data_IF_441737107496
#
_entry.id   IF_441737107496
#
_cell.length_a   1.000
_cell.length_b   1.000
_cell.length_c   1.000
_cell.angle_alpha   90.00
_cell.angle_beta   90.00
_cell.angle_gamma   90.00
#
_symmetry.space_group_name_H-M   'P 1'
#
loop_
_entity.id
_entity.type
_entity.pdbx_description
1 polymer ?
#
# COMPACT_ATOMS: atom_id res chain seq x y z
N UNK A 1 6.60 43.72 15.74
CA UNK A 1 6.72 44.35 14.12
C UNK A 1 6.65 43.85 12.93
N UNK A 2 5.19 44.03 12.46
CA UNK A 2 4.11 43.61 11.64
C UNK A 2 3.64 44.69 11.26
N UNK A 3 3.81 45.30 10.22
CA UNK A 3 2.43 46.65 9.72
C UNK A 3 1.66 46.53 9.30
N UNK A 4 0.36 47.61 9.33
CA UNK A 4 -0.50 47.31 8.88
C UNK A 4 -0.49 47.70 7.91
N UNK A 5 -1.41 47.35 6.50
CA UNK A 5 -1.95 47.96 5.20
C UNK A 5 -3.36 47.57 5.12
N UNK A 6 -4.37 48.17 5.61
CA UNK A 6 -5.56 48.21 5.82
C UNK A 6 -5.68 48.74 4.32
N UNK A 7 -7.59 47.79 3.62
CA UNK A 7 -7.81 47.67 2.34
C UNK A 7 -9.30 48.35 2.90
N UNK A 8 -9.54 49.25 2.83
CA UNK A 8 -11.06 49.82 3.79
C UNK A 8 -12.17 49.63 2.91
N UNK A 9 -13.38 49.04 3.74
CA UNK A 9 -14.64 49.80 3.23
C UNK A 9 -15.44 47.84 3.31
N UNK A 10 -15.96 47.47 4.08
CA UNK A 10 -17.34 47.70 4.38
C UNK A 10 -17.62 47.93 5.70
N UNK A 11 -18.15 48.51 6.63
CA UNK A 11 -18.46 48.58 7.95
C UNK A 11 -19.98 47.95 7.89
N UNK A 12 -20.16 46.77 8.63
CA UNK A 12 -21.61 46.22 9.47
C UNK A 12 -21.35 44.50 9.65
N UNK A 13 -20.16 44.20 10.54
CA UNK A 13 -20.40 42.86 11.16
C UNK A 13 -20.43 42.97 12.79
N UNK A 14 -21.67 43.39 13.32
CA UNK A 14 -21.47 42.94 14.91
C UNK A 14 -21.08 41.77 15.37
N UNK A 15 -20.21 42.05 15.99
CA UNK A 15 -19.71 41.11 17.27
C UNK A 15 -19.57 39.64 17.00
N UNK A 16 -18.51 39.12 16.24
CA UNK A 16 -18.16 38.03 15.86
C UNK A 16 -17.06 37.38 16.77
N UNK A 17 -16.44 38.63 17.18
CA UNK A 17 -15.34 38.20 18.66
C UNK A 17 -15.62 38.03 19.73
N UNK A 18 -16.97 38.82 20.15
CA UNK A 18 -17.46 38.21 21.54
C UNK A 18 -18.09 36.75 21.61
N UNK A 19 -18.10 36.10 20.60
CA UNK A 19 -18.65 34.54 20.17
C UNK A 19 -17.58 33.96 20.27
N UNK A 20 -16.78 33.86 19.57
CA UNK A 20 -15.33 33.08 19.85
C UNK A 20 -14.65 32.57 21.48
N UNK A 21 -14.60 34.44 22.04
CA UNK A 21 -14.14 34.54 23.20
C UNK A 21 -14.91 33.40 24.11
N UNK A 22 -16.33 33.62 24.10
CA UNK A 22 -16.98 33.02 25.02
C UNK A 22 -17.01 31.12 24.52
N UNK A 23 -17.29 31.19 23.47
CA UNK A 23 -16.64 29.50 23.21
C UNK A 23 -15.25 28.46 23.27
N UNK A 24 -14.29 29.69 23.62
CA UNK A 24 -13.18 29.22 23.82
C UNK A 24 -12.97 28.89 25.31
N UNK A 25 -13.61 29.78 25.71
CA UNK A 25 -13.77 29.62 27.30
C UNK A 25 -14.62 28.50 27.94
N UNK A 26 -15.78 28.13 27.31
CA UNK A 26 -16.62 27.06 27.25
C UNK A 26 -15.94 26.44 27.33
N UNK A 27 -15.39 25.88 26.30
CA UNK A 27 -14.27 24.40 25.37
C UNK A 27 -13.49 24.16 25.60
N UNK A 28 -12.78 25.00 26.90
CA UNK A 28 -11.33 24.42 27.59
C UNK A 28 -9.74 24.66 26.59
N UNK A 29 -10.04 25.04 25.16
CA UNK A 29 -8.63 25.88 24.72
C UNK A 29 -8.61 24.89 23.70
N UNK A 30 -9.51 23.58 23.43
CA UNK A 30 -9.69 23.44 21.77
C UNK A 30 -11.34 23.74 20.89
N UNK A 31 -10.49 23.94 19.53
CA UNK A 31 -11.35 24.15 18.12
C UNK A 31 -11.07 23.47 17.18
N UNK A 32 -11.89 22.39 16.42
CA UNK A 32 -10.89 21.77 15.37
C UNK A 32 -12.10 22.81 14.05
N UNK A 33 -11.37 23.71 14.06
CA UNK A 33 -11.93 24.36 12.82
C UNK A 33 -10.51 24.80 11.37
N UNK A 34 -10.73 23.89 10.51
CA UNK A 34 -10.06 24.11 8.96
C UNK A 34 -10.31 25.59 9.05
N UNK A 35 -9.07 26.50 8.09
CA UNK A 35 -9.70 27.87 8.28
C UNK A 35 -10.39 27.70 6.38
N UNK A 36 -11.10 26.63 5.94
CA UNK A 36 -11.39 26.39 4.70
C UNK A 36 -13.12 25.97 4.76
N UNK A 37 -13.63 26.16 5.63
CA UNK A 37 -15.34 25.95 5.37
C UNK A 37 -15.93 27.43 5.73
N UNK A 38 -14.79 28.12 6.05
CA UNK A 38 -15.51 29.50 6.20
C UNK A 38 -16.13 30.41 5.46
N UNK A 39 -15.28 29.97 4.29
CA UNK A 39 -15.31 30.84 2.90
C UNK A 39 -15.94 30.40 1.85
N UNK A 40 -16.57 29.33 1.97
CA UNK A 40 -17.62 28.42 1.09
C UNK A 40 -18.76 28.89 1.68
N UNK A 41 -19.13 29.42 2.56
CA UNK A 41 -20.62 30.07 2.90
C UNK A 41 -21.25 31.21 2.53
N UNK A 42 -20.54 31.64 2.40
CA UNK A 42 -21.10 33.55 1.99
C UNK A 42 -20.79 33.95 0.16
N UNK A 43 -20.16 33.17 0.06
CA UNK A 43 -20.09 33.18 -1.76
C UNK A 43 -21.61 32.28 -2.22
N UNK A 44 -22.34 32.13 -1.90
CA UNK A 44 -23.27 31.26 -2.64
C UNK A 44 -24.73 31.82 -2.29
N UNK A 45 -25.04 32.81 -1.42
CA UNK A 45 -26.08 33.22 -0.88
C UNK A 45 -26.49 34.98 -1.67
N UNK A 46 -27.37 34.99 -2.87
CA UNK A 46 -27.58 36.63 -3.38
C UNK A 46 -27.90 37.20 -1.74
N UNK A 47 -27.94 38.77 -1.78
CA UNK A 47 -28.85 39.48 -0.63
C UNK A 47 -30.41 39.11 -0.66
N UNK A 48 -31.08 38.82 0.71
CA UNK A 48 -31.79 38.78 0.96
C UNK A 48 -32.77 36.84 1.48
N UNK A 49 -32.26 36.15 1.82
CA UNK A 49 -33.51 35.19 2.42
C UNK A 49 -32.86 34.39 3.60
N UNK A 50 -33.35 34.65 4.65
CA UNK A 50 -33.01 34.71 6.33
C UNK A 50 -33.79 32.98 6.36
N UNK A 51 -32.23 32.03 6.44
CA UNK A 51 -32.83 30.84 6.89
C UNK A 51 -31.89 30.72 8.15
N UNK A 52 -32.88 30.45 9.56
CA UNK A 52 -32.54 29.96 10.65
C UNK A 52 -31.98 28.71 10.87
N UNK A 53 -30.66 28.14 10.98
CA UNK A 53 -30.29 26.56 11.41
C UNK A 53 -30.24 26.49 12.60
N UNK A 54 -31.36 25.72 13.15
CA UNK A 54 -31.19 25.52 14.53
C UNK A 54 -30.24 24.41 14.85
N UNK A 55 -29.06 24.56 15.84
CA UNK A 55 -28.15 23.44 16.29
C UNK A 55 -28.93 23.08 17.76
N UNK A 56 -28.90 21.85 17.89
CA UNK A 56 -29.16 20.77 18.65
C UNK A 56 -27.75 20.44 19.39
N UNK A 57 -27.91 20.98 20.85
CA UNK A 57 -26.68 20.78 21.51
C UNK A 57 -27.02 19.61 22.50
N UNK A 58 -26.61 18.21 22.20
CA UNK A 58 -26.82 17.27 23.86
C UNK A 58 -26.17 17.66 24.84
N UNK A 59 -26.53 18.30 25.87
CA UNK A 59 -26.09 18.26 26.63
C UNK A 59 -26.61 17.53 27.69
N UNK A 60 -26.33 16.52 28.62
CA UNK A 60 -27.04 15.82 29.52
C UNK A 60 -27.13 16.85 30.93
N UNK A 61 -28.12 17.05 31.51
CA UNK A 61 -28.35 17.47 32.34
C UNK A 61 -29.16 16.39 33.70
N UNK A 62 -28.25 16.39 34.46
CA UNK A 62 -29.10 14.87 35.70
C UNK A 62 -29.90 16.22 36.72
N UNK A 63 -31.05 15.71 36.92
CA UNK A 63 -31.43 15.76 38.45
C UNK A 63 -32.93 14.78 38.88
N UNK A 64 -32.87 14.42 39.73
CA UNK A 64 -32.90 13.64 40.68
C UNK A 64 -34.16 12.71 41.21
N UNK A 65 -33.76 10.96 40.94
CA UNK A 65 -34.53 10.27 42.12
C UNK A 65 -35.84 10.07 41.84
N UNK A 66 -36.80 8.81 41.60
CA UNK A 66 -36.87 7.63 42.73
C UNK A 66 -36.59 6.59 41.82
N UNK A 67 -37.31 5.75 42.58
CA UNK A 67 -37.08 4.42 42.22
C UNK A 67 -37.85 3.47 41.37
N UNK A 68 -37.66 2.38 40.46
CA UNK A 68 -38.14 0.91 41.11
C UNK A 68 -37.19 0.35 39.98
N UNK A 69 -37.14 -0.97 40.03
CA UNK A 69 -36.26 -2.13 39.14
C UNK A 69 -37.10 -3.37 38.61
N UNK A 70 -36.94 -4.28 37.89
CA UNK A 70 -35.78 -4.42 36.62
C UNK A 70 -36.12 -4.89 35.23
N UNK A 71 -35.78 -4.91 34.44
CA UNK A 71 -35.72 -6.27 33.78
C UNK A 71 -35.18 -6.11 32.19
N UNK A 72 -34.09 -6.57 31.74
CA UNK A 72 -33.86 -7.25 30.16
C UNK A 72 -33.39 -5.80 29.51
N UNK A 73 -32.42 -5.77 29.19
CA UNK A 73 -31.64 -4.84 28.11
C UNK A 73 -31.80 -6.06 26.65
N UNK A 74 -32.69 -6.14 25.51
CA UNK A 74 -32.64 -6.60 24.06
C UNK A 74 -31.66 -5.38 23.61
N UNK A 75 -30.86 -6.51 22.53
CA UNK A 75 -30.04 -6.19 21.76
C UNK A 75 -30.18 -4.95 20.55
N UNK A 76 -29.60 -3.82 20.22
CA UNK A 76 -30.06 -3.27 19.13
C UNK A 76 -29.37 -3.05 17.73
N UNK A 77 -29.73 -3.63 17.29
CA UNK A 77 -29.60 -3.70 15.55
C UNK A 77 -29.69 -2.39 14.89
N UNK A 78 -28.95 -2.17 14.14
CA UNK A 78 -29.09 -0.88 13.39
C UNK A 78 -30.05 -1.06 12.40
N UNK A 79 -30.90 -0.69 12.42
CA UNK A 79 -32.16 -0.95 10.98
C UNK A 79 -31.44 -0.36 9.47
N UNK A 80 -31.09 -0.58 8.24
CA UNK A 80 -30.92 -0.31 6.90
C UNK A 80 -32.88 0.65 6.71
N UNK A 81 -32.70 1.44 6.38
CA UNK A 81 -34.30 1.70 5.61
C UNK A 81 -34.07 1.23 4.13
N UNK A 82 -34.99 0.33 4.05
CA UNK A 82 -35.04 0.04 2.77
C UNK A 82 -35.85 1.34 1.26
N UNK A 83 -35.30 1.35 0.41
CA UNK A 83 -36.21 2.36 -0.65
C UNK A 83 -37.13 2.26 -1.08
N UNK A 84 -38.30 2.32 -0.28
CA UNK A 84 -39.47 2.23 -0.61
C UNK A 84 -39.93 2.91 0.12
N UNK A 85 -40.19 4.23 0.48
CA UNK A 85 -41.40 5.17 0.83
C UNK A 85 -41.34 6.46 0.53
N UNK A 86 -41.51 6.99 -0.83
CA UNK A 86 -41.56 8.26 -1.01
C UNK A 86 -42.65 8.70 -2.21
N UNK A 87 -43.56 8.60 -1.89
CA UNK A 87 -44.95 8.73 -2.90
C UNK A 87 -45.74 9.74 -1.78
N UNK A 88 -46.35 10.90 -2.73
CA UNK A 88 -46.76 12.31 -2.56
C UNK A 88 -45.97 13.08 -2.60
N UNK A 89 -45.68 13.76 -3.70
CA UNK A 89 -46.25 15.46 -3.51
C UNK A 89 -45.68 15.75 -5.13
N UNK A 90 -46.31 15.99 -6.25
CA UNK A 90 -46.21 17.24 -7.32
C UNK A 90 -47.18 16.44 -8.58
N UNK A 91 -48.41 16.91 -8.41
CA UNK A 91 -48.97 16.96 -9.84
C UNK A 91 -48.75 18.26 -10.90
N UNK A 92 -49.02 17.72 -11.98
CA UNK A 92 -48.92 18.76 -12.94
C UNK A 92 -47.42 19.55 -13.12
N UNK A 93 -46.63 19.07 -14.00
CA UNK A 93 -45.75 19.54 -15.08
C UNK A 93 -45.20 18.76 -15.78
N UNK A 94 -45.01 18.49 -17.38
CA UNK A 94 -44.52 17.99 -17.90
C UNK A 94 -43.20 18.58 -18.38
N UNK A 95 -42.16 18.13 -17.32
CA UNK A 95 -40.71 18.05 -17.94
C UNK A 95 -40.09 16.66 -17.91
N UNK A 96 -39.40 16.13 -18.92
CA UNK A 96 -38.72 14.60 -18.90
C UNK A 96 -37.52 15.36 -18.22
N UNK A 97 -37.52 15.21 -16.62
CA UNK A 97 -35.96 14.88 -15.75
C UNK A 97 -35.35 13.84 -16.11
N UNK A 98 -34.20 14.07 -17.08
CA UNK A 98 -33.43 12.86 -17.57
C UNK A 98 -32.92 12.56 -16.23
N UNK A 99 -32.58 11.77 -15.46
CA UNK A 99 -32.20 11.09 -13.67
C UNK A 99 -31.35 10.20 -15.03
N UNK A 100 -30.19 11.30 -14.95
CA UNK A 100 -28.86 10.41 -15.19
C UNK A 100 -28.43 9.71 -13.15
N UNK A 101 -28.10 8.49 -14.29
CA UNK A 101 -28.30 7.56 -12.79
C UNK A 101 -26.46 8.08 -12.19
N UNK A 102 -26.70 8.22 -11.26
CA UNK A 102 -24.98 8.85 -10.74
C UNK A 102 -24.57 7.63 -10.35
N UNK A 103 -23.64 7.21 -10.60
CA UNK A 103 -22.48 5.98 -10.30
C UNK A 103 -22.36 5.97 -8.71
N UNK A 104 -22.09 4.39 -8.10
CA UNK A 104 -22.17 3.88 -6.85
C UNK A 104 -20.67 4.56 -6.16
N UNK A 105 -21.54 5.54 -5.29
CA UNK A 105 -20.31 5.95 -4.01
C UNK A 105 -19.11 6.67 -4.71
N UNK A 106 -18.94 7.77 -5.01
CA UNK A 106 -17.87 8.38 -5.54
C UNK A 106 -16.81 8.67 -4.13
N UNK A 107 -15.78 7.70 -4.30
CA UNK A 107 -14.72 7.55 -3.47
C UNK A 107 -14.04 8.60 -3.33
N UNK A 108 -13.33 9.51 -2.05
CA UNK A 108 -12.84 10.41 -1.95
C UNK A 108 -11.76 10.64 -2.48
N UNK A 109 -12.42 11.35 -4.06
CA UNK A 109 -10.95 11.74 -5.18
C UNK A 109 -9.81 12.85 -4.52
N UNK A 110 -8.85 13.00 -4.88
CA UNK A 110 -8.17 13.92 -4.51
C UNK A 110 -8.20 15.35 -5.44
N UNK A 111 -9.16 16.39 -4.78
CA UNK A 111 -10.04 17.43 -5.69
C UNK A 111 -9.02 18.15 -6.96
N UNK A 112 -8.04 18.19 -6.66
CA UNK A 112 -6.92 18.43 -7.42
C UNK A 112 -5.66 17.90 -8.42
N UNK A 113 -5.58 16.62 -7.98
CA UNK A 113 -4.60 15.63 -8.44
C UNK A 113 -4.93 15.17 -10.15
N UNK A 114 -3.36 15.49 -11.15
CA UNK A 114 -3.66 15.16 -12.68
C UNK A 114 -3.94 13.59 -12.34
N UNK A 115 -3.13 12.76 -11.53
CA UNK A 115 -3.06 11.56 -11.68
C UNK A 115 -2.60 10.83 -9.90
N UNK A 116 -3.15 9.66 -9.55
CA UNK A 116 -2.86 9.14 -8.32
C UNK A 116 -3.37 7.47 -8.31
N UNK A 117 -2.78 7.62 -7.10
CA UNK A 117 -2.91 6.02 -6.62
C UNK A 117 -3.97 5.62 -5.14
N UNK A 118 -5.12 4.95 -5.39
CA UNK A 118 -5.58 4.41 -4.41
C UNK A 118 -5.08 3.17 -3.43
N UNK A 119 -5.05 3.26 -2.50
CA UNK A 119 -4.47 1.69 -1.79
C UNK A 119 -5.64 1.65 -0.70
N UNK A 120 -6.30 0.58 -0.66
CA UNK A 120 -7.24 -0.47 -0.12
C UNK A 120 -6.26 -1.17 1.30
N UNK A 121 -6.16 -0.29 2.21
CA UNK A 121 -5.61 -1.25 3.90
C UNK A 121 -6.36 -1.91 3.78
N UNK A 122 -7.53 -2.23 3.84
CA UNK A 122 -8.34 -3.38 4.45
C UNK A 122 -7.92 -4.75 3.13
N UNK A 123 -7.68 -4.49 2.49
CA UNK A 123 -7.05 -5.71 1.26
C UNK A 123 -5.99 -5.95 1.82
N UNK A 124 -5.17 -5.12 2.17
CA UNK A 124 -3.47 -5.44 2.63
C UNK A 124 -4.15 -6.70 4.08
N UNK A 125 -4.83 -5.77 5.00
CA UNK A 125 -5.65 -7.04 6.05
C UNK A 125 -5.77 -8.24 6.10
N UNK A 126 -6.65 -8.43 4.92
CA UNK A 126 -7.14 -9.60 4.56
C UNK A 126 -6.18 -10.44 3.75
N UNK A 127 -5.12 -9.90 2.72
CA UNK A 127 -4.38 -10.61 2.24
C UNK A 127 -2.94 -11.29 3.17
N UNK A 128 -2.91 -10.28 4.52
CA UNK A 128 -1.85 -10.68 5.35
C UNK A 128 -2.53 -11.95 6.31
N UNK A 129 -3.93 -11.79 6.59
CA UNK A 129 -4.55 -12.46 7.15
C UNK A 129 -4.83 -13.81 6.44
N UNK A 130 -4.84 -13.87 4.92
CA UNK A 130 -5.28 -15.12 4.36
C UNK A 130 -3.54 -16.07 4.83
N UNK A 131 -2.69 -15.18 4.18
CA UNK A 131 -1.23 -16.10 4.70
C UNK A 131 -1.04 -16.53 6.18
N UNK A 132 -1.67 -16.05 7.08
CA UNK A 132 -1.85 -16.67 8.49
C UNK A 132 -2.42 -17.58 8.76
N UNK A 133 -3.80 -17.56 7.90
CA UNK A 133 -4.33 -18.75 7.89
C UNK A 133 -4.12 -20.26 7.56
N UNK A 134 -3.05 -19.68 6.54
CA UNK A 134 -2.97 -20.59 5.92
C UNK A 134 -0.95 -21.65 6.52
N UNK A 135 -0.46 -20.34 7.17
CA UNK A 135 1.11 -20.53 7.93
C UNK A 135 0.33 -21.45 8.81
N UNK A 136 -0.47 -20.96 9.64
CA UNK A 136 -1.22 -21.94 10.80
C UNK A 136 -0.45 -20.79 12.24
N UNK A 137 -1.10 -21.04 12.93
CA UNK A 137 -1.14 -19.57 13.98
C UNK A 137 0.14 -19.61 15.12
N UNK A 138 0.79 -21.09 15.17
CA UNK A 138 2.38 -21.07 15.73
C UNK A 138 3.71 -20.60 14.76
N UNK A 139 3.01 -19.99 13.64
CA UNK A 139 4.28 -19.60 12.40
C UNK A 139 4.41 -18.32 12.65
N UNK A 140 5.40 -17.66 12.71
CA UNK A 140 5.39 -16.16 13.03
C UNK A 140 5.67 -15.63 11.34
N UNK A 141 4.98 -14.43 11.19
CA UNK A 141 5.03 -13.55 10.12
C UNK A 141 6.07 -12.42 9.90
N UNK A 142 6.88 -12.38 9.16
CA UNK A 142 7.61 -11.11 8.51
C UNK A 142 7.22 -10.62 7.70
N UNK A 143 6.53 -9.35 7.49
CA UNK A 143 5.86 -8.77 6.50
C UNK A 143 6.86 -8.12 5.51
N UNK A 144 7.22 -8.01 4.73
CA UNK A 144 8.61 -7.84 3.58
C UNK A 144 7.83 -6.19 3.17
N UNK A 145 8.44 -5.17 3.89
CA UNK A 145 7.87 -4.08 3.68
C UNK A 145 9.13 -2.80 2.32
N UNK A 146 9.66 -3.59 2.33
CA UNK A 146 10.92 -3.15 1.40
C UNK A 146 10.43 -2.13 0.22
N UNK A 147 11.50 -0.99 -0.55
CA UNK A 147 10.88 -0.65 -1.63
C UNK A 147 9.39 0.60 -1.38
N UNK A 148 9.44 0.94 -0.01
CA UNK A 148 8.55 1.54 0.20
C UNK A 148 7.02 1.41 0.48
N UNK A 149 7.24 -0.44 1.18
CA UNK A 149 6.22 -0.98 0.67
C UNK A 149 5.30 -1.62 -0.46
N UNK A 150 6.36 -2.15 -1.27
CA UNK A 150 6.14 -2.04 -2.63
C UNK A 150 5.86 -1.08 -3.47
N UNK A 151 6.06 -0.02 -3.22
CA UNK A 151 5.46 1.39 -4.25
C UNK A 151 4.52 2.10 -3.67
N UNK A 152 3.41 1.67 -2.52
CA UNK A 152 2.17 1.99 -2.22
C UNK A 152 2.79 3.04 -0.62
N UNK A 153 3.23 2.92 -0.56
CA UNK A 153 4.04 3.85 0.69
C UNK A 153 3.98 3.28 2.23
N UNK A 154 4.95 3.20 2.72
CA UNK A 154 5.60 2.15 3.94
C UNK A 154 5.02 2.94 4.91
N UNK A 155 4.60 3.45 5.18
CA UNK A 155 3.69 4.13 6.98
C UNK A 155 2.71 3.90 6.64
N UNK A 156 2.13 4.02 5.48
CA UNK A 156 0.37 3.30 5.18
C UNK A 156 0.63 2.05 4.88
N UNK A 157 1.05 1.39 4.50
CA UNK A 157 1.64 0.18 4.82
C UNK A 157 1.47 -0.58 6.48
N UNK A 158 2.35 0.24 7.00
CA UNK A 158 2.49 -0.14 8.33
C UNK A 158 0.91 0.19 9.38
N UNK A 159 0.37 0.86 8.95
CA UNK A 159 -1.10 1.41 9.35
C UNK A 159 -1.74 0.41 9.09
N UNK A 160 -1.70 -0.25 7.93
CA UNK A 160 -2.69 -1.81 7.21
C UNK A 160 -2.10 -2.84 8.17
N UNK A 161 -0.89 -3.26 8.36
CA UNK A 161 -0.41 -4.64 8.83
C UNK A 161 -0.49 -4.68 10.84
N UNK A 162 -0.07 -3.39 11.08
CA UNK A 162 0.43 -3.45 12.92
C UNK A 162 -0.80 -3.81 13.18
N UNK A 163 -1.78 -3.49 13.03
CA UNK A 163 -3.19 -4.10 13.99
C UNK A 163 -3.07 -5.47 13.96
N UNK A 164 -2.11 -6.16 12.81
CA UNK A 164 -2.12 -8.10 13.49
C UNK A 164 -1.37 -8.32 13.36
N UNK A 165 -0.18 -7.42 14.37
CA UNK A 165 0.92 -7.79 15.12
C UNK A 165 1.34 -9.15 14.43
N UNK A 166 2.34 -8.68 13.18
CA UNK A 166 3.49 -9.27 12.52
C UNK A 166 4.50 -9.46 13.68
N UNK A 167 4.96 -10.79 13.34
CA UNK A 167 6.37 -10.71 14.51
C UNK A 167 7.47 -9.61 14.06
N UNK A 168 8.01 -9.46 12.65
CA UNK A 168 8.86 -8.69 12.67
C UNK A 168 8.24 -7.95 11.38
N UNK A 169 9.54 -7.32 10.76
CA UNK A 169 9.33 -6.96 9.04
C UNK A 169 10.64 -7.08 8.60
N UNK A 170 10.50 -7.18 7.48
CA UNK A 170 11.41 -7.02 6.49
C UNK A 170 11.87 -6.06 5.20
N UNK A 171 12.86 -5.72 5.25
CA UNK A 171 13.69 -4.88 4.57
C UNK A 171 14.61 -5.22 3.41
N UNK A 172 15.20 -4.49 2.53
CA UNK A 172 16.40 -4.71 1.96
C UNK A 172 17.44 -3.75 2.06
N UNK A 173 17.26 -2.39 2.60
CA UNK A 173 18.66 -1.75 2.95
C UNK A 173 18.65 -0.94 4.55
N UNK A 174 19.50 -0.57 4.87
CA UNK A 174 19.97 -0.31 5.66
C UNK A 174 19.08 0.73 6.26
N UNK A 175 18.62 1.60 5.10
CA UNK A 175 18.34 3.65 4.95
C UNK A 175 16.60 3.31 5.31
N UNK A 176 15.75 1.99 4.69
CA UNK A 176 14.64 1.32 4.94
C UNK A 176 14.07 0.63 6.46
N UNK A 177 15.14 0.39 7.06
CA UNK A 177 15.30 -0.38 8.65
C UNK A 177 15.01 0.93 8.86
N UNK A 178 16.14 2.03 8.77
CA UNK A 178 16.38 3.31 9.64
C UNK A 178 15.22 4.03 9.39
N UNK A 179 14.55 4.02 8.85
CA UNK A 179 12.83 4.88 8.30
C UNK A 179 12.17 3.82 8.94
N UNK A 180 11.68 2.72 8.87
CA UNK A 180 10.86 1.92 10.11
C UNK A 180 10.89 2.51 11.88
N UNK A 181 12.21 2.51 12.11
CA UNK A 181 12.77 2.78 13.21
C UNK A 181 12.05 4.42 13.77
N UNK A 182 12.45 5.56 12.90
CA UNK A 182 11.77 6.45 13.49
C UNK A 182 10.24 6.92 12.78
N UNK A 183 9.80 5.95 12.19
CA UNK A 183 7.88 5.33 12.34
C UNK A 183 7.50 5.24 13.42
N UNK A 184 8.53 4.46 14.59
CA UNK A 184 8.16 4.23 15.23
C UNK A 184 7.80 2.44 15.90
N UNK A 185 8.51 1.79 14.63
CA UNK A 185 8.87 0.09 14.65
C UNK A 185 9.60 -0.47 15.78
N UNK A 186 8.92 -1.24 16.94
CA UNK A 186 9.75 -1.69 18.04
C UNK A 186 10.05 -3.02 17.60
N UNK A 187 9.12 -3.86 16.63
CA UNK A 187 9.46 -5.22 16.14
C UNK A 187 10.92 -5.27 15.64
N UNK A 188 11.28 -6.36 15.80
CA UNK A 188 12.13 -7.09 15.06
C UNK A 188 12.40 -6.70 13.44
N UNK A 189 13.51 -5.89 13.11
CA UNK A 189 13.31 -5.31 11.29
C UNK A 189 14.97 -6.51 10.95
N UNK A 190 14.53 -7.00 9.79
CA UNK A 190 15.71 -7.66 9.50
C UNK A 190 15.73 -7.19 8.07
N UNK A 191 17.26 -7.10 7.38
CA UNK A 191 17.83 -6.16 6.67
C UNK A 191 18.35 -7.36 5.65
N UNK A 192 17.48 -7.43 4.36
CA UNK A 192 17.72 -9.06 3.86
C UNK A 192 18.92 -8.48 2.56
N UNK A 193 18.91 -7.44 2.27
CA UNK A 193 20.60 -7.43 1.14
C UNK A 193 21.74 -7.28 2.18
N UNK A 194 22.51 -8.00 2.02
CA UNK A 194 24.20 -8.29 2.03
C UNK A 194 24.33 -6.64 2.24
N UNK A 195 24.48 -6.67 3.42
CA UNK A 195 25.46 -4.95 4.04
C UNK A 195 26.83 -4.90 3.66
N UNK A 196 27.06 -3.62 3.24
CA UNK A 196 28.84 -3.38 2.97
C UNK A 196 29.83 -3.23 4.41
N UNK A 197 30.36 -3.64 4.49
CA UNK A 197 31.23 -3.89 6.09
C UNK A 197 30.98 -2.16 7.01
N UNK A 198 31.07 -0.90 6.30
CA UNK A 198 31.05 0.05 6.73
C UNK A 198 29.00 0.16 7.08
N UNK A 199 28.50 -0.42 6.59
CA UNK A 199 26.98 0.02 7.21
C UNK A 199 26.43 -1.18 8.53
N UNK A 200 27.44 -1.94 8.96
CA UNK A 200 27.03 -3.21 9.93
C UNK A 200 26.63 -2.44 10.77
N UNK A 201 28.13 -1.70 11.20
CA UNK A 201 27.82 -0.74 12.42
C UNK A 201 26.59 0.13 12.85
N UNK A 202 26.89 0.54 12.23
CA UNK A 202 25.31 1.25 11.91
C UNK A 202 23.86 0.60 11.64
N UNK A 203 23.69 -0.25 11.09
CA UNK A 203 22.74 -1.36 11.27
C UNK A 203 22.53 -2.18 12.80
N UNK A 204 23.81 -2.64 13.48
CA UNK A 204 23.72 -2.61 14.48
C UNK A 204 23.21 -1.78 15.93
N UNK A 205 23.54 -0.61 15.64
CA UNK A 205 23.66 0.59 16.43
C UNK A 205 21.83 1.14 16.29
N UNK A 206 21.12 0.92 15.10
CA UNK A 206 20.17 0.93 14.98
C UNK A 206 18.85 -0.29 15.48
N UNK A 207 19.73 -1.46 16.20
CA UNK A 207 18.83 -2.40 16.48
C UNK A 207 18.66 -3.22 15.16
N UNK A 208 18.71 -3.45 14.03
CA UNK A 208 18.34 -3.86 12.95
C UNK A 208 19.20 -5.61 12.60
N UNK A 209 18.74 -6.31 12.35
CA UNK A 209 18.89 -7.14 11.87
C UNK A 209 19.70 -8.16 10.41
N UNK A 210 21.18 -7.79 10.51
CA UNK A 210 21.71 -8.00 9.43
C UNK A 210 21.77 -9.28 8.87
N UNK A 211 21.07 -9.49 7.24
CA UNK A 211 21.75 -11.16 6.87
C UNK A 211 23.10 -10.85 6.49
N UNK A 212 23.34 -12.19 6.57
CA UNK A 212 25.06 -12.61 6.52
C UNK A 212 25.52 -13.72 5.44
N UNK A 213 25.97 -13.17 4.66
CA UNK A 213 25.77 -14.47 3.27
C UNK A 213 27.40 -15.09 3.08
N UNK A 214 28.73 -14.22 4.08
CA UNK A 214 30.01 -15.20 4.04
C UNK A 214 30.57 -14.46 5.19
N UNK A 215 31.99 -15.16 5.40
CA UNK A 215 32.71 -15.21 6.41
C UNK A 215 33.08 -13.41 6.51
N UNK A 216 33.76 -12.88 5.80
CA UNK A 216 34.20 -12.03 5.89
C UNK A 216 32.81 -10.83 6.92
N UNK A 217 32.19 -10.97 6.20
CA UNK A 217 30.85 -10.05 7.24
C UNK A 217 30.86 -10.43 8.04
N UNK A 218 30.41 -12.05 8.45
CA UNK A 218 30.54 -12.51 9.93
C UNK A 218 31.47 -12.08 10.45
N UNK A 219 32.75 -12.09 10.22
CA UNK A 219 33.98 -11.56 11.04
C UNK A 219 34.12 -10.28 11.24
N UNK A 220 33.26 -9.26 10.49
CA UNK A 220 33.07 -7.91 10.72
C UNK A 220 31.87 -7.66 11.73
N UNK A 221 31.00 -8.12 11.82
CA UNK A 221 30.00 -8.36 12.89
C UNK A 221 30.45 -8.28 14.11
N UNK A 222 31.51 -9.56 14.75
CA UNK A 222 32.33 -10.17 15.70
C UNK A 222 33.13 -8.99 15.98
N UNK A 223 33.75 -8.35 15.20
CA UNK A 223 34.45 -7.13 15.61
C UNK A 223 33.86 -5.91 16.55
N UNK A 224 32.57 -5.58 15.59
CA UNK A 224 32.06 -5.20 16.19
C UNK A 224 31.23 -5.15 17.67
N UNK A 225 31.19 -6.64 18.07
CA UNK A 225 30.55 -7.06 19.13
C UNK A 225 31.75 -6.68 20.00
N UNK A 226 32.75 -7.40 19.86
CA UNK A 226 34.13 -7.11 20.64
C UNK A 226 34.44 -6.18 22.28
N UNK A 227 34.03 -4.77 21.95
CA UNK A 227 33.58 -4.09 22.78
C UNK A 227 32.81 -4.34 23.88
N UNK A 228 31.70 -5.11 23.28
CA UNK A 228 30.47 -5.04 24.54
C UNK A 228 30.43 -6.71 25.39
N UNK A 229 30.79 -6.10 26.35
CA UNK A 229 30.83 -7.73 27.16
C UNK A 229 29.08 -7.80 27.89
N UNK A 230 28.82 -9.15 27.87
CA UNK A 230 27.75 -9.84 28.49
C UNK A 230 26.88 -10.37 27.31
N UNK A 231 25.81 -11.33 27.94
CA UNK A 231 25.04 -12.23 27.19
C UNK A 231 23.96 -11.36 25.86
N UNK A 232 23.84 -10.16 27.18
CA UNK A 232 22.83 -9.04 26.73
C UNK A 232 23.02 -7.98 25.87
N UNK A 233 24.16 -7.84 25.06
CA UNK A 233 25.01 -7.39 24.20
C UNK A 233 25.39 -8.05 23.16
N UNK A 234 24.77 -8.87 23.01
CA UNK A 234 25.09 -10.08 21.94
C UNK A 234 24.40 -9.64 20.51
N UNK A 235 25.13 -9.40 19.44
CA UNK A 235 24.78 -8.93 18.17
C UNK A 235 23.76 -9.41 17.45
N UNK A 236 22.55 -9.33 17.04
CA UNK A 236 21.46 -10.40 16.76
C UNK A 236 22.12 -10.22 14.91
N UNK A 237 22.04 -11.38 14.30
CA UNK A 237 22.23 -11.56 12.95
C UNK A 237 21.27 -12.90 12.44
N UNK A 238 21.27 -12.96 11.37
CA UNK A 238 20.47 -13.83 10.28
C UNK A 238 21.66 -14.47 9.49
N UNK A 239 22.08 -15.94 9.13
CA UNK A 239 22.18 -16.61 7.87
C UNK A 239 21.54 -16.42 7.01
N UNK A 240 21.84 -16.35 5.79
CA UNK A 240 21.12 -16.44 4.31
C UNK A 240 22.33 -18.15 3.84
N UNK A 241 21.11 -18.94 3.27
CA UNK A 241 21.80 -19.95 2.79
C UNK A 241 21.56 -19.93 1.37
N UNK A 242 22.28 -20.16 0.33
CA UNK A 242 22.02 -20.59 -1.03
C UNK A 242 21.70 -21.96 -1.18
N UNK A 243 20.26 -22.22 -1.90
CA UNK A 243 20.26 -23.38 -1.84
C UNK A 243 19.40 -23.45 -3.57
N UNK A 244 20.01 -22.53 -3.85
CA UNK A 244 19.81 -22.61 -6.00
C UNK A 244 19.23 -20.96 -6.42
N UNK A 245 19.38 -20.27 -5.68
CA UNK A 245 18.52 -18.78 -6.17
C UNK A 245 19.61 -18.01 -6.89
N UNK A 246 21.32 -18.28 -6.54
CA UNK A 246 22.37 -17.96 -7.03
C UNK A 246 22.55 -16.31 -7.17
N UNK A 247 22.15 -16.24 -6.03
CA UNK A 247 21.87 -14.52 -5.46
C UNK A 247 22.87 -13.86 -4.53
N UNK A 248 22.61 -14.61 -3.35
CA UNK A 248 23.61 -14.40 -2.45
C UNK A 248 23.19 -15.52 -1.42
N UNK A 249 23.85 -15.36 -0.01
CA UNK A 249 24.11 -16.61 0.90
C UNK A 249 25.02 -17.99 0.66
N UNK A 250 25.86 -18.30 1.77
CA UNK A 250 26.70 -19.12 1.80
C UNK A 250 26.09 -20.79 1.11
N UNK A 251 27.41 -20.60 0.35
CA UNK A 251 26.41 -22.21 -0.54
C UNK A 251 26.64 -23.27 0.08
N UNK A 252 25.31 -23.96 -0.10
CA UNK A 252 24.95 -25.01 0.61
C UNK A 252 25.83 -26.28 1.09
N UNK A 253 26.29 -26.17 -0.14
CA UNK A 253 27.28 -27.87 -0.07
C UNK A 253 28.60 -27.49 0.73
N UNK A 254 29.10 -26.52 0.69
CA UNK A 254 30.56 -26.11 1.43
C UNK A 254 29.95 -25.85 2.95
N UNK A 255 28.53 -26.28 3.09
CA UNK A 255 28.22 -25.80 5.22
C UNK A 255 28.99 -26.49 6.10
N UNK A 256 29.62 -27.64 5.79
CA UNK A 256 30.73 -28.16 6.67
C UNK A 256 32.13 -27.17 7.09
N UNK A 257 32.50 -26.30 6.11
CA UNK A 257 33.32 -25.27 6.64
C UNK A 257 32.39 -24.19 7.22
N UNK A 258 31.84 -23.58 6.63
CA UNK A 258 31.32 -21.98 7.00
C UNK A 258 30.22 -22.00 8.31
N UNK A 259 29.49 -23.57 8.84
CA UNK A 259 28.55 -23.78 9.71
C UNK A 259 29.27 -23.39 10.76
N UNK A 260 31.17 -24.00 10.74
CA UNK A 260 31.66 -24.11 12.06
C UNK A 260 32.32 -22.79 12.54
N UNK A 261 32.14 -22.49 11.26
CA UNK A 261 32.93 -20.81 12.01
C UNK A 261 31.29 -20.13 12.59
N UNK A 262 30.21 -20.07 12.21
CA UNK A 262 28.89 -19.64 12.71
C UNK A 262 28.64 -20.37 14.07
N UNK A 263 29.01 -21.66 14.58
CA UNK A 263 28.66 -21.86 15.83
C UNK A 263 30.14 -21.79 16.60
N UNK A 264 31.19 -20.98 16.38
CA UNK A 264 31.81 -20.72 16.83
C UNK A 264 31.72 -19.38 17.33
N UNK A 265 31.36 -18.33 16.66
CA UNK A 265 31.35 -16.94 16.54
C UNK A 265 30.11 -16.70 17.32
N UNK A 266 28.92 -17.79 17.48
CA UNK A 266 27.77 -17.54 18.46
C UNK A 266 28.20 -17.81 19.86
N UNK A 267 29.13 -18.33 19.77
CA UNK A 267 29.71 -18.23 21.57
C UNK A 267 30.51 -17.72 22.08
N UNK A 268 30.78 -16.71 20.94
CA UNK A 268 32.10 -15.50 21.43
C UNK A 268 31.31 -14.21 21.07
N UNK A 269 30.06 -14.20 21.17
CA UNK A 269 29.41 -12.62 21.37
C UNK A 269 28.54 -12.46 20.25
N UNK A 270 28.11 -13.33 19.16
CA UNK A 270 27.40 -13.16 18.47
C UNK A 270 25.89 -13.93 18.97
N UNK A 271 24.82 -13.85 18.10
CA UNK A 271 23.48 -14.23 18.29
C UNK A 271 22.77 -14.96 17.29
N UNK A 272 22.99 -15.84 16.85
CA UNK A 272 22.19 -16.54 15.39
C UNK A 272 20.72 -16.85 15.98
N UNK A 273 19.93 -15.01 15.14
CA UNK A 273 18.67 -14.91 15.10
C UNK A 273 17.79 -15.86 14.17
N UNK A 274 18.78 -16.06 13.34
CA UNK A 274 17.69 -16.66 11.78
C UNK A 274 18.52 -17.49 11.21
N UNK A 275 18.14 -18.18 10.65
CA UNK A 275 18.72 -19.20 9.32
C UNK A 275 17.53 -19.07 7.84
N UNK A 276 18.25 -19.04 6.99
CA UNK A 276 16.93 -18.99 6.18
C UNK A 276 17.44 -19.19 4.53
N UNK A 277 16.65 -19.15 3.34
CA UNK A 277 16.90 -19.34 2.02
C UNK A 277 16.17 -18.75 1.26
N UNK A 278 16.30 -18.15 0.13
CA UNK A 278 14.55 -17.60 -0.85
C UNK A 278 14.87 -19.01 -1.82
N UNK A 279 13.49 -18.82 -2.12
CA UNK A 279 13.00 -19.97 -2.97
C UNK A 279 12.88 -19.26 -4.58
N UNK A 280 13.24 -19.96 -5.75
CA UNK A 280 13.17 -19.04 -6.93
C UNK A 280 12.01 -19.57 -7.99
N UNK A 281 11.55 -20.46 -7.77
CA UNK A 281 10.02 -21.00 -8.62
C UNK A 281 8.79 -21.39 -7.95
N UNK A 282 8.41 -20.67 -6.60
CA UNK A 282 7.49 -21.22 -5.49
C UNK A 282 6.90 -20.56 -6.20
N UNK A 283 5.83 -19.70 -6.73
CA UNK A 283 5.25 -18.89 -8.21
C UNK A 283 5.08 -19.83 -9.33
N UNK A 284 5.65 -20.68 -10.00
CA UNK A 284 5.77 -21.40 -10.74
C UNK A 284 4.54 -22.31 -11.11
N UNK A 285 4.15 -22.83 -12.27
CA UNK A 285 2.83 -24.28 -12.22
C UNK A 285 3.94 -25.27 -11.70
N UNK A 286 4.96 -25.68 -11.81
CA UNK A 286 5.53 -26.91 -11.84
C UNK A 286 6.13 -26.40 -10.50
N UNK A 287 5.91 -26.71 -9.38
CA UNK A 287 6.51 -26.53 -7.99
C UNK A 287 8.01 -27.76 -8.01
N UNK A 288 8.17 -28.60 -8.61
CA UNK A 288 9.42 -29.97 -8.78
C UNK A 288 10.60 -29.01 -8.27
N UNK A 289 11.29 -28.24 -8.54
CA UNK A 289 12.40 -27.44 -8.26
C UNK A 289 12.35 -26.66 -6.89
N UNK A 290 11.08 -25.80 -6.58
CA UNK A 290 11.09 -25.00 -5.09
C UNK A 290 10.72 -26.37 -3.88
N UNK A 291 10.02 -27.47 -4.24
CA UNK A 291 10.18 -28.61 -3.04
C UNK A 291 11.46 -29.17 -2.98
N UNK A 292 12.50 -29.05 -3.99
CA UNK A 292 13.92 -29.69 -3.82
C UNK A 292 14.67 -28.80 -3.17
N UNK A 293 14.16 -27.44 -3.21
CA UNK A 293 15.21 -26.58 -2.64
C UNK A 293 14.96 -26.63 -0.78
N UNK A 294 13.50 -26.28 -0.64
CA UNK A 294 12.66 -26.98 0.66
C UNK A 294 13.21 -27.85 1.14
N UNK A 295 13.48 -29.18 0.35
CA UNK A 295 14.29 -30.17 1.41
C UNK A 295 15.69 -30.71 1.77
N UNK A 296 16.64 -29.72 0.46
CA UNK A 296 17.62 -29.30 0.62
C UNK A 296 17.96 -28.38 2.09
N UNK A 297 16.97 -27.11 2.38
CA UNK A 297 17.26 -26.65 3.63
C UNK A 297 16.75 -27.11 4.61
N UNK A 298 15.80 -27.78 4.65
CA UNK A 298 14.95 -28.78 5.67
C UNK A 298 16.20 -29.68 6.53
N UNK A 299 16.48 -30.38 5.50
CA UNK A 299 17.86 -31.26 5.63
C UNK A 299 18.90 -30.68 6.23
N UNK A 300 19.88 -29.14 5.59
CA UNK A 300 20.45 -28.46 6.31
C UNK A 300 20.18 -28.68 8.30
N UNK A 301 19.11 -27.86 8.16
CA UNK A 301 18.40 -27.15 9.37
C UNK A 301 18.43 -28.51 10.38
N UNK A 302 17.93 -29.33 10.22
CA UNK A 302 17.89 -30.87 11.10
C UNK A 302 19.59 -31.40 11.16
N UNK A 303 20.28 -31.21 10.55
CA UNK A 303 21.74 -31.58 10.43
C UNK A 303 22.76 -30.75 11.84
N UNK A 304 22.30 -29.36 11.40
CA UNK A 304 23.17 -28.07 11.64
C UNK A 304 22.86 -28.24 12.92
N UNK A 305 23.70 -28.57 14.23
CA UNK A 305 23.80 -28.17 15.66
C UNK A 305 24.08 -26.40 15.67
N UNK A 306 23.47 -26.21 16.96
CA UNK A 306 23.39 -24.73 17.30
C UNK A 306 21.85 -24.17 16.75
N UNK A 307 21.10 -24.74 16.15
CA UNK A 307 19.58 -24.42 15.77
C UNK A 307 18.81 -24.98 16.58
N UNK A 308 18.59 -23.90 17.60
CA UNK A 308 17.93 -24.51 18.81
C UNK A 308 15.95 -23.65 18.58
N UNK A 309 15.53 -23.96 18.94
CA UNK A 309 13.89 -23.39 18.69
C UNK A 309 13.38 -21.85 18.79
N UNK A 310 14.55 -21.47 19.58
CA UNK A 310 13.79 -19.61 19.54
C UNK A 310 15.16 -19.04 18.07
N UNK A 311 15.47 -20.22 17.25
CA UNK A 311 16.44 -19.40 15.92
C UNK A 311 14.81 -19.29 14.87
N UNK A 312 14.82 -18.12 14.10
CA UNK A 312 14.02 -17.68 13.73
C UNK A 312 14.03 -19.07 12.01
N UNK A 313 13.46 -19.86 11.56
CA UNK A 313 13.91 -20.49 10.74
C UNK A 313 12.60 -20.27 9.38
N UNK A 314 13.23 -19.80 8.59
CA UNK A 314 12.52 -19.32 7.04
C UNK A 314 12.86 -19.53 5.71
N UNK A 315 11.62 -20.54 4.72
CA UNK A 315 12.40 -19.96 3.46
C UNK A 315 11.34 -19.68 2.36
N UNK A 316 10.00 -19.53 2.98
CA UNK A 316 9.00 -19.49 2.21
C UNK A 316 8.93 -17.97 2.15
N UNK A 317 8.70 -17.33 0.79
CA UNK A 317 8.26 -15.83 0.26
C UNK A 317 6.76 -16.22 0.08
N UNK A 318 5.90 -14.97 -0.03
CA UNK A 318 4.72 -15.23 -0.53
C UNK A 318 4.23 -16.20 -1.23
N UNK A 319 4.79 -17.28 -2.69
CA UNK A 319 4.10 -18.45 -3.03
C UNK A 319 4.47 -19.51 -2.33
N UNK A 320 5.34 -19.30 -1.32
CA UNK A 320 6.00 -20.63 -0.77
C UNK A 320 5.15 -20.49 0.31
N UNK A 321 4.36 -19.65 1.17
CA UNK A 321 3.73 -19.54 1.92
C UNK A 321 2.70 -20.37 1.78
N UNK A 322 1.95 -19.72 0.76
CA UNK A 322 0.33 -20.13 0.23
C UNK A 322 0.97 -21.94 -0.09
N UNK A 323 1.61 -22.23 -0.66
CA UNK A 323 1.38 -23.61 -1.54
C UNK A 323 2.53 -24.36 -1.57
N UNK A 324 3.77 -24.54 -0.77
CA UNK A 324 4.84 -25.40 -0.07
C UNK A 324 4.61 -25.34 1.55
N UNK A 325 4.74 -26.30 1.93
CA UNK A 325 5.71 -26.76 3.64
C UNK A 325 6.90 -27.08 3.52
N UNK A 326 7.37 -26.46 4.79
CA UNK A 326 8.60 -26.67 5.35
C UNK A 326 8.46 -27.54 6.58
N UNK A 327 9.20 -28.57 6.97
CA UNK A 327 9.06 -29.12 8.07
C UNK A 327 9.81 -28.44 9.23
N UNK A 328 10.92 -27.74 9.33
CA UNK A 328 11.75 -26.92 9.93
C UNK A 328 11.22 -25.38 9.85
N UNK A 329 10.29 -24.56 9.15
CA UNK A 329 10.32 -23.45 9.12
C UNK A 329 9.53 -23.02 10.19
N UNK A 330 9.77 -22.23 10.69
CA UNK A 330 8.77 -21.39 12.20
C UNK A 330 8.68 -19.95 11.69
N UNK A 331 8.77 -19.42 10.66
CA UNK A 331 8.19 -18.18 9.89
C UNK A 331 8.31 -18.61 8.37
N UNK A 332 7.48 -17.05 7.83
CA UNK A 332 7.17 -16.47 6.62
C UNK A 332 7.32 -15.72 6.08
N UNK A 333 7.61 -15.02 5.25
CA UNK A 333 8.09 -13.35 4.47
C UNK A 333 6.95 -13.47 3.45
N UNK A 334 5.53 -13.22 3.67
CA UNK A 334 4.67 -12.86 2.49
C UNK A 334 5.24 -10.99 2.39
N UNK A 335 5.21 -10.74 0.68
CA UNK A 335 5.94 -9.91 0.26
C UNK A 335 4.91 -9.48 -0.71
N UNK A 336 4.78 -9.53 -1.70
CA UNK A 336 3.55 -9.64 -3.09
C UNK A 336 2.55 -10.12 -2.88
N UNK A 337 2.02 -10.81 -2.05
CA UNK A 337 0.88 -11.38 -1.81
C UNK A 337 -0.27 -10.39 -0.97
N UNK A 338 0.65 -9.71 -0.03
CA UNK A 338 0.05 -8.31 0.62
C UNK A 338 -0.46 -7.37 0.10
N UNK A 339 0.36 -6.97 -0.69
CA UNK A 339 -0.31 -6.10 -1.79
C UNK A 339 -0.47 -6.51 -3.60
N UNK A 340 -1.66 -7.15 -3.34
CA UNK A 340 -2.30 -8.39 -4.55
C UNK A 340 -1.55 -8.54 -5.67
N UNK A 341 0.16 -8.63 -5.44
CA UNK A 341 -0.31 -9.51 -6.73
C UNK A 341 0.10 -11.31 -6.76
N UNK A 342 -0.17 -11.55 -7.35
CA UNK A 342 -0.20 -12.99 -8.07
C UNK A 342 0.62 -13.86 -7.31
N UNK A 343 0.84 -14.86 -7.41
CA UNK A 343 1.74 -16.18 -6.60
C UNK A 343 1.38 -17.00 -8.02
N UNK A 344 1.13 -17.22 -8.91
CA UNK A 344 0.52 -18.34 -9.88
C UNK A 344 -0.39 -18.96 -8.84
N UNK A 345 -1.13 -18.66 -7.85
CA UNK A 345 -2.30 -19.76 -7.62
C UNK A 345 -3.35 -19.76 -7.88
N UNK A 346 -4.40 -20.06 -8.95
CA UNK A 346 -5.50 -19.55 -8.94
C UNK A 346 -6.67 -19.78 -8.21
N UNK A 347 -6.43 -20.65 -6.78
CA UNK A 347 -7.29 -20.98 -5.79
C UNK A 347 -7.23 -20.36 -4.67
N UNK A 348 -5.99 -19.54 -4.78
CA UNK A 348 -6.08 -18.70 -3.63
C UNK A 348 -5.63 -17.09 -4.11
N UNK A 349 -6.39 -16.51 -5.25
CA UNK A 349 -6.16 -15.35 -5.58
C UNK A 349 -5.97 -14.17 -4.34
N UNK A 350 -4.68 -13.17 -4.66
CA UNK A 350 -5.35 -12.01 -3.89
C UNK A 350 -6.14 -11.10 -3.63
N UNK A 351 -6.23 -10.54 -3.05
CA UNK A 351 -7.10 -9.22 -3.13
C UNK A 351 -6.47 -7.95 -3.90
N UNK A 352 -6.97 -7.72 -4.60
CA UNK A 352 -6.36 -6.24 -5.48
C UNK A 352 -6.23 -5.39 -4.13
N UNK A 353 -5.21 -4.48 -4.41
CA UNK A 353 -4.48 -3.29 -3.50
C UNK A 353 -4.65 -2.08 -3.65
N UNK A 354 -4.33 -1.86 -4.44
CA UNK A 354 -3.94 -0.52 -5.58
C UNK A 354 -4.77 -0.46 -6.77
N UNK A 355 -4.82 0.81 -6.83
CA UNK A 355 -5.95 1.30 -8.27
C UNK A 355 -5.14 2.53 -8.72
N UNK A 356 -4.45 2.56 -9.85
CA UNK A 356 -3.81 3.73 -10.95
C UNK A 356 -4.90 4.71 -11.36
N UNK A 357 -4.92 5.70 -11.02
CA UNK A 357 -5.87 6.67 -11.64
C UNK A 357 -5.69 8.24 -12.29
N UNK A 358 -6.34 8.35 -13.43
CA UNK A 358 -6.04 9.78 -14.02
C UNK A 358 -6.76 10.63 -14.54
N UNK A 359 -6.46 11.67 -14.36
CA UNK A 359 -7.92 12.66 -15.27
C UNK A 359 -7.41 12.81 -16.96
N UNK A 360 -8.75 12.23 -17.34
CA UNK A 360 -8.62 13.12 -18.41
C UNK A 360 -8.18 14.65 -19.18
N UNK A 361 -7.07 15.08 -19.78
CA UNK A 361 -7.06 16.58 -19.98
C UNK A 361 -7.43 17.39 -20.82
N UNK A 362 -7.41 16.55 -21.89
CA UNK A 362 -7.82 16.62 -23.72
C UNK A 362 -9.08 15.97 -24.25
N UNK A 363 -9.78 16.23 -24.91
CA UNK A 363 -10.18 15.41 -25.81
C UNK A 363 -10.33 16.37 -27.39
N UNK A 364 -10.08 15.41 -28.52
CA UNK A 364 -10.37 15.92 -29.77
C UNK A 364 -10.76 14.87 -30.59
N UNK A 365 -11.30 15.19 -31.88
CA UNK A 365 -11.87 14.28 -32.67
C UNK A 365 -10.64 14.47 -33.63
N UNK A 366 -10.35 13.51 -34.23
CA UNK A 366 -9.43 13.31 -35.60
C UNK A 366 -9.68 12.71 -36.53
N UNK A 367 -9.50 13.30 -38.01
CA UNK A 367 -9.26 12.37 -39.10
C UNK A 367 -9.09 11.58 -39.35
N UNK A 368 -9.24 11.29 -40.22
CA UNK A 368 -8.89 9.04 -40.89
C UNK A 368 -6.92 10.04 -41.26
N UNK A 369 -6.00 8.85 -40.85
CA UNK A 369 -4.98 9.50 -41.62
C UNK A 369 -4.07 10.10 -40.70
N UNK A 370 -4.56 10.37 -39.36
CA UNK A 370 -4.04 11.82 -38.57
C UNK A 370 -3.04 10.31 -37.70
N UNK A 371 -1.56 11.07 -37.60
CA UNK A 371 -0.37 10.30 -36.98
C UNK A 371 -0.42 10.93 -35.51
N UNK A 372 -0.16 9.98 -34.70
CA UNK A 372 0.06 10.34 -33.35
C UNK A 372 1.63 10.03 -32.32
N UNK A 373 2.30 11.11 -31.62
CA UNK A 373 3.28 10.89 -30.91
C UNK A 373 4.48 10.52 -31.25
N UNK A 374 5.41 10.04 -30.09
CA UNK A 374 6.71 9.80 -30.66
C UNK A 374 6.90 9.04 -32.34
N UNK A 375 7.36 9.58 -32.84
CA UNK A 375 7.86 8.94 -33.96
C UNK A 375 6.64 7.94 -35.10
N UNK A 376 5.11 8.85 -34.73
CA UNK A 376 4.17 8.80 -35.34
C UNK A 376 3.63 6.80 -35.54
N UNK A 377 3.97 6.33 -34.08
CA UNK A 377 3.90 4.84 -34.33
C UNK A 377 2.32 4.74 -34.42
N UNK A 378 1.61 5.20 -34.47
CA UNK A 378 0.13 4.84 -34.63
C UNK A 378 -0.71 6.57 -35.84
N UNK A 379 -1.37 5.74 -36.62
CA UNK A 379 -2.52 6.54 -37.49
C UNK A 379 -3.71 6.07 -37.13
N UNK A 380 -4.77 6.99 -36.94
CA UNK A 380 -6.02 6.81 -36.93
C UNK A 380 -6.58 6.20 -38.66
N UNK A 381 -7.20 4.74 -38.26
CA UNK A 381 -8.04 4.89 -39.42
C UNK A 381 -8.79 5.32 -40.08
N UNK A 382 -10.14 5.84 -39.34
CA UNK A 382 -11.35 6.21 -39.66
C UNK A 382 -11.19 7.40 -38.56
N UNK A 383 -11.90 8.53 -38.51
CA UNK A 383 -12.73 9.70 -37.49
C UNK A 383 -12.56 9.05 -36.22
N UNK A 384 -11.55 9.01 -35.80
CA UNK A 384 -11.44 8.72 -33.93
C UNK A 384 -11.79 9.74 -32.99
N UNK A 385 -11.76 9.44 -31.65
CA UNK A 385 -11.72 10.56 -30.58
C UNK A 385 -10.80 10.17 -29.68
N UNK A 386 -9.35 10.90 -29.31
CA UNK A 386 -8.55 10.83 -28.41
C UNK A 386 -8.99 11.56 -27.44
N UNK A 387 -8.49 11.08 -25.82
CA UNK A 387 -8.51 12.11 -24.57
C UNK A 387 -6.94 11.47 -24.56
N UNK A 388 -6.18 12.80 -24.30
CA UNK A 388 -4.97 12.63 -23.52
C UNK A 388 -5.14 12.98 -21.88
N UNK A 389 -4.23 11.79 -21.46
CA UNK A 389 -4.82 11.62 -19.76
C UNK A 389 -3.51 12.07 -19.47
N UNK A 390 -3.80 12.96 -18.13
CA UNK A 390 -2.11 13.25 -17.51
C UNK A 390 -1.78 11.97 -16.89
N UNK A 391 -1.54 11.22 -16.88
CA UNK A 391 -0.22 10.23 -16.36
C UNK A 391 0.44 9.86 -17.46
N UNK A 392 1.82 9.67 -17.08
CA UNK A 392 3.12 9.20 -18.22
C UNK A 392 3.67 8.13 -18.07
N UNK A 393 5.53 7.78 -18.28
CA UNK A 393 6.07 7.04 -18.05
C UNK A 393 7.05 8.03 -16.45
N UNK A 394 7.33 8.91 -16.67
CA UNK A 394 7.75 9.62 -15.91
C UNK A 394 7.06 9.66 -14.25
N UNK A 395 5.64 9.04 -14.22
CA UNK A 395 4.61 8.51 -13.01
C UNK A 395 4.72 7.42 -12.92
N UNK A 396 5.67 6.71 -13.80
CA UNK A 396 5.63 5.03 -13.59
C UNK A 396 4.68 3.83 -14.06
N UNK A 397 4.16 4.78 -15.07
CA UNK A 397 3.12 4.30 -16.38
C UNK A 397 4.35 3.56 -17.28
N UNK A 398 4.58 2.32 -17.85
CA UNK A 398 5.09 1.71 -18.14
C UNK A 398 5.27 2.12 -20.11
N UNK A 399 6.28 2.79 -20.76
CA UNK A 399 6.35 3.04 -21.68
C UNK A 399 5.78 2.07 -22.88
N UNK A 400 6.30 0.56 -22.45
CA UNK A 400 6.02 -0.61 -22.99
C UNK A 400 4.40 -0.92 -23.62
N UNK A 401 3.60 -0.36 -22.60
CA UNK A 401 1.88 0.17 -22.76
C UNK A 401 1.82 0.70 -24.32
N UNK A 402 2.36 1.61 -24.78
CA UNK A 402 2.01 2.30 -26.10
C UNK A 402 1.37 1.21 -27.15
N UNK A 403 0.28 1.87 -27.63
CA UNK A 403 -0.30 0.67 -28.94
C UNK A 403 -0.70 -0.62 -28.70
N UNK A 404 -0.46 -1.44 -27.06
CA UNK A 404 -0.65 -2.88 -26.34
C UNK A 404 -1.50 -2.66 -25.39
N UNK A 405 -1.53 -1.25 -24.67
CA UNK A 405 -1.90 -1.37 -23.39
C UNK A 405 -3.86 -0.73 -23.49
N UNK A 406 -3.81 -1.12 -22.16
CA UNK A 406 -5.74 -0.33 -21.74
C UNK A 406 -5.47 0.41 -20.79
N UNK A 407 -7.13 1.16 -21.03
CA UNK A 407 -7.35 1.89 -19.95
C UNK A 407 -9.10 1.68 -19.67
N UNK A 408 -9.17 2.01 -18.26
CA UNK A 408 -10.43 1.80 -18.01
C UNK A 408 -11.36 3.49 -17.96
N UNK A 409 -12.44 3.73 -18.49
CA UNK A 409 -13.33 4.80 -18.39
C UNK A 409 -14.82 4.76 -18.58
N UNK A 410 -15.63 4.63 -17.65
CA UNK A 410 -17.24 4.46 -17.62
C UNK A 410 -17.62 3.46 -18.01
N UNK A 411 -16.48 2.30 -17.12
CA UNK A 411 -16.54 0.97 -17.21
C UNK A 411 -16.42 0.43 -18.49
N UNK A 412 -16.11 0.75 -19.70
CA UNK A 412 -15.53 0.23 -20.92
C UNK A 412 -14.17 0.37 -21.12
N UNK A 413 -13.08 -0.63 -21.04
CA UNK A 413 -12.05 -0.96 -21.33
C UNK A 413 -11.60 -0.35 -23.13
N UNK A 414 -10.63 0.65 -22.56
CA UNK A 414 -10.47 1.37 -24.15
C UNK A 414 -8.90 1.15 -24.51
N UNK A 415 -8.09 1.12 -25.69
CA UNK A 415 -7.13 0.85 -26.48
C UNK A 415 -6.33 2.46 -25.78
N UNK A 416 -4.89 1.95 -25.02
CA UNK A 416 -3.88 3.14 -25.40
C UNK A 416 -3.19 3.43 -26.89
N UNK A 417 -3.77 4.73 -27.62
CA UNK A 417 -2.69 4.26 -28.59
C UNK A 417 -1.94 5.29 -28.33
N UNK A 418 -0.92 5.10 -29.73
CA UNK A 418 0.67 5.93 -29.62
C UNK A 418 1.58 5.27 -28.73
N UNK A 419 3.08 5.93 -28.59
CA UNK A 419 3.42 5.57 -27.63
C UNK A 419 3.17 6.52 -26.36
N UNK A 420 3.82 5.75 -25.12
CA UNK A 420 3.34 6.96 -24.12
C UNK A 420 4.76 7.68 -23.99
N UNK A 421 4.02 9.35 -23.17
CA UNK A 421 4.80 10.26 -23.35
C UNK A 421 5.62 10.54 -21.79
N UNK A 422 6.25 11.22 -21.37
CA UNK A 422 6.76 11.40 -20.04
C UNK A 422 5.76 11.98 -19.20
N UNK A 423 4.80 12.92 -19.19
CA UNK A 423 3.30 13.38 -18.24
C UNK A 423 2.21 12.48 -18.85
N UNK A 424 1.96 11.94 -20.43
CA UNK A 424 1.06 12.39 -20.53
C UNK A 424 0.83 10.76 -21.53
N UNK A 425 -0.86 10.15 -21.83
CA UNK A 425 -0.86 9.34 -22.46
C UNK A 425 -2.06 9.28 -23.25
N UNK A 426 -2.11 8.66 -24.28
CA UNK A 426 -3.51 9.02 -25.25
C UNK A 426 -4.29 7.75 -25.35
N UNK A 427 -5.56 7.75 -25.18
CA UNK A 427 -6.49 6.57 -25.02
C UNK A 427 -7.41 7.13 -26.16
N UNK A 428 -7.86 6.05 -27.34
CA UNK A 428 -9.09 6.30 -27.79
C UNK A 428 -10.45 5.83 -27.43
N UNK A 429 -11.08 7.30 -27.45
CA UNK A 429 -12.49 7.33 -26.61
C UNK A 429 -13.55 7.18 -27.27
N UNK A 430 -14.64 6.90 -26.68
CA UNK A 430 -16.08 7.16 -27.46
C UNK A 430 -16.49 8.21 -27.42
N UNK A 431 -17.97 8.93 -27.31
CA UNK A 431 -18.24 10.39 -27.68
C UNK A 431 -18.78 10.74 -26.26
N UNK A 432 -18.48 9.75 -25.07
CA UNK A 432 -19.24 10.58 -23.93
C UNK A 432 -18.50 10.48 -23.03
N UNK A 433 -17.01 10.83 -23.31
CA UNK A 433 -15.99 10.49 -22.13
C UNK A 433 -15.93 12.62 -22.21
N UNK A 434 -15.21 12.80 -20.84
CA UNK A 434 -14.74 14.68 -21.47
C UNK A 434 -14.05 14.90 -20.24
N UNK A 435 -13.09 15.95 -20.50
CA UNK A 435 -12.17 16.68 -19.76
C UNK A 435 -12.52 16.53 -18.37
N UNK A 436 -11.87 16.23 -17.49
CA UNK A 436 -11.92 15.68 -15.85
C UNK A 436 -11.76 14.53 -16.00
N UNK A 437 -13.15 13.58 -16.69
CA UNK A 437 -13.28 12.05 -16.31
C UNK A 437 -12.20 11.00 -16.09
N UNK A 438 -11.87 10.41 -15.29
CA UNK A 438 -11.40 9.74 -14.57
C UNK A 438 -11.06 8.35 -15.07
N UNK A 439 -9.69 7.95 -15.66
CA UNK A 439 -9.46 6.86 -16.21
C UNK A 439 -8.72 6.05 -15.63
N UNK A 440 -9.19 5.23 -15.30
CA UNK A 440 -8.22 3.78 -14.66
C UNK A 440 -7.37 3.27 -15.42
N UNK A 441 -6.14 2.84 -14.79
CA UNK A 441 -4.73 2.07 -15.78
C UNK A 441 -4.49 0.59 -15.00
N UNK A 442 -4.95 0.74 -13.64
CA UNK A 442 -4.98 -0.54 -12.56
C UNK A 442 -5.92 -0.53 -11.77
N UNK A 443 -7.09 -1.60 -11.73
CA UNK A 443 -8.19 -1.51 -10.71
C UNK A 443 -9.31 -1.78 -11.44
N UNK A 444 -10.41 -1.35 -10.87
CA UNK A 444 -11.95 -1.36 -11.24
C UNK A 444 -12.44 -0.24 -11.49
N UNK A 445 -13.00 0.11 -12.46
CA UNK A 445 -14.38 0.78 -13.08
C UNK A 445 -15.55 0.58 -13.58
N UNK A 446 -16.81 0.31 -13.04
CA UNK A 446 -18.07 -0.84 -12.65
C UNK A 446 -17.59 -1.99 -12.94
N UNK A 447 -18.13 -2.80 -13.42
CA UNK A 447 -17.65 -4.28 -13.95
C UNK A 447 -16.39 -4.48 -14.68
N UNK A 448 -15.81 -3.68 -15.72
CA UNK A 448 -14.51 -3.41 -16.14
C UNK A 448 -13.41 -3.64 -15.03
N UNK A 449 -12.35 -4.45 -15.51
CA UNK A 449 -11.75 -4.66 -14.27
C UNK A 449 -10.08 -4.83 -15.31
N UNK A 450 -8.59 -4.11 -14.66
CA UNK A 450 -7.51 -4.11 -15.62
C UNK A 450 -6.47 -4.86 -14.19
N UNK A 451 -6.37 -6.15 -13.28
CA UNK A 451 -5.75 -6.67 -13.01
C UNK A 451 -3.70 -6.09 -12.78
N UNK A 452 -3.48 -6.12 -11.97
CA UNK A 452 -2.13 -5.22 -11.88
C UNK A 452 -1.30 -6.78 -12.65
N UNK A 453 -1.49 -7.95 -12.88
CA UNK A 453 -1.30 -8.67 -13.68
C UNK A 453 -1.23 -8.70 -15.30
N UNK A 454 -2.59 -8.13 -15.29
CA UNK A 454 -3.08 -7.91 -17.18
C UNK A 454 -1.91 -6.75 -17.70
N UNK A 455 -1.98 -5.68 -16.92
CA UNK A 455 -0.93 -4.86 -17.16
C UNK A 455 0.54 -4.82 -16.69
N UNK A 456 1.18 -5.98 -16.04
CA UNK A 456 2.04 -6.11 -16.23
C UNK A 456 2.65 -7.14 -17.09
N UNK A 457 1.79 -8.15 -17.95
CA UNK A 457 1.98 -8.82 -19.12
C UNK A 457 1.97 -7.92 -20.43
N UNK A 458 0.88 -7.16 -20.35
CA UNK A 458 0.83 -6.19 -21.40
C UNK A 458 2.33 -5.50 -21.58
N UNK A 459 3.05 -5.14 -20.24
CA UNK A 459 4.30 -4.30 -20.85
C UNK A 459 5.66 -5.26 -20.57
N UNK A 460 5.41 -6.55 -20.93
CA UNK A 460 6.30 -7.69 -20.38
C UNK A 460 7.30 -7.39 -19.64
N UNK A 461 6.42 -7.78 -18.03
CA UNK A 461 7.28 -7.68 -16.72
C UNK A 461 6.22 -8.19 -15.56
N UNK A 462 6.58 -8.17 -14.73
CA UNK A 462 5.60 -8.66 -13.45
C UNK A 462 4.96 -7.79 -12.49
N UNK A 463 3.82 -7.81 -11.79
CA UNK A 463 3.35 -6.68 -10.91
C UNK A 463 4.13 -6.38 -10.03
N UNK A 464 5.20 -6.94 -9.74
CA UNK A 464 6.36 -6.02 -8.59
C UNK A 464 6.82 -5.00 -9.29
N UNK A 465 7.52 -5.23 -10.67
CA UNK A 465 7.86 -4.03 -10.93
C UNK A 465 6.58 -2.67 -11.33
N UNK A 466 5.59 -3.19 -11.90
CA UNK A 466 4.58 -2.09 -12.05
C UNK A 466 4.49 -1.13 -10.45
N UNK A 467 4.02 -2.08 -9.60
CA UNK A 467 3.88 -1.22 -8.12
C UNK A 467 4.76 -0.54 -7.87
N UNK A 468 6.65 -0.65 -7.91
CA UNK A 468 7.44 -0.53 -7.57
C UNK A 468 8.13 0.96 -8.08
N UNK A 469 7.54 0.74 -9.87
CA UNK A 469 8.11 1.74 -10.83
C UNK A 469 6.92 3.07 -10.29
N UNK A 470 5.83 2.99 -9.90
CA UNK A 470 5.19 3.94 -9.26
C UNK A 470 5.73 5.03 -8.62
N UNK A 471 6.44 6.65 -9.35
CA UNK A 471 6.73 7.29 -9.04
C UNK A 471 6.25 8.42 -7.83
N UNK A 472 7.13 8.52 -6.90
CA UNK A 472 6.86 9.44 -5.99
C UNK A 472 5.97 10.53 -6.01
N UNK A 473 5.65 11.42 -7.30
CA UNK A 473 4.62 12.16 -8.13
C UNK A 473 3.41 11.63 -7.71
N UNK A 474 3.38 10.53 -7.72
CA UNK A 474 2.03 10.35 -7.66
C UNK A 474 1.61 10.00 -6.36
N UNK A 475 0.45 10.74 -5.72
CA UNK A 475 0.15 10.53 -4.73
C UNK A 475 -0.68 9.85 -4.17
N UNK A 476 -0.43 8.88 -3.05
CA UNK A 476 -0.95 7.76 -2.92
C UNK A 476 -2.02 8.17 -1.19
N UNK A 477 -3.31 7.74 -1.86
CA UNK A 477 -4.80 8.04 -1.02
C UNK A 477 -4.94 6.43 -0.55
N UNK A 478 -5.51 6.78 0.77
CA UNK A 478 -6.29 5.60 1.01
C UNK A 478 -7.64 5.25 0.83
N UNK A 479 -8.34 4.15 0.75
CA UNK A 479 -9.62 3.72 0.31
C UNK A 479 -10.52 2.73 1.65
#
# INVERSE_FOLDING_TARGET
MIGDAACSGCHQVGDFAGLLEDLFKRTGGFLPIEPQTACTLLDRQGPGQGAAVAFRSVVSRRSPAHSLSPRRSIENSSSYVRARDVSYYLANHTSTLHIRAVSPAQRPTPPRARAWVEVDLAAIRRNLNRVREVAGAHVKLVAMVKADGYGLGVRRVLEAIRPAGPFGYGVATLDEGLELRQLGVSEPIMVYSPLPPDSLARCVAAGLIPAVSDLETLAALHRIAAPASGPRSAIPFQVEIDTGMGRAGFHLDESATWWSEVTRLTRAGLRLFGVFTHLHSADHPDLGSARAQVARFDRFVRGAAGIGPDVLVHCANSAGSLRLASRTANAVRPGIYLYGGDIGDSDNPPRPVAAVRARVTLVREVPPGTTLGYGATYTSRDTERWAAVGIGYGDGLPRALGNRGWAIAGGRRLPIVGRISMDTTVVRVPGDVSVGDIVTFVGRDGEAELSLEEVAKSARTIGYEILTGLSPRLPRIRT
#
